data_IF_826368695510
#
_entry.id   IF_826368695510
#
_cell.length_a   1.000
_cell.length_b   1.000
_cell.length_c   1.000
_cell.angle_alpha   90.00
_cell.angle_beta   90.00
_cell.angle_gamma   90.00
#
_symmetry.space_group_name_H-M   'P 1'
#
loop_
_entity.id
_entity.type
_entity.pdbx_description
1 polymer ?
#
# COMPACT_ATOMS: atom_id res chain seq x y z
N UNK A 1 -28.04 -82.95 -3.80
CA UNK A 1 -29.79 -83.22 -3.75
C UNK A 1 -30.83 -81.97 -3.87
N UNK A 2 -31.70 -82.61 -5.27
CA UNK A 2 -32.40 -82.32 -5.29
C UNK A 2 -33.03 -80.68 -5.43
N UNK A 3 -32.44 -80.25 -7.08
CA UNK A 3 -33.69 -80.18 -8.04
C UNK A 3 -35.36 -79.15 -7.41
N UNK A 4 -35.55 -78.85 -8.77
CA UNK A 4 -36.86 -78.36 -10.22
C UNK A 4 -37.38 -76.99 -9.32
N UNK A 5 -37.63 -76.14 -10.15
CA UNK A 5 -37.66 -75.86 -11.69
C UNK A 5 -39.23 -74.89 -12.05
N UNK A 6 -38.90 -74.68 -12.69
CA UNK A 6 -39.65 -73.99 -13.79
C UNK A 6 -41.29 -73.52 -13.73
N UNK A 7 -41.43 -72.16 -13.71
CA UNK A 7 -42.60 -71.88 -15.02
C UNK A 7 -42.95 -70.50 -15.43
N UNK A 8 -42.77 -70.24 -16.42
CA UNK A 8 -43.53 -69.30 -17.67
C UNK A 8 -44.58 -68.75 -17.22
N UNK A 9 -45.42 -67.67 -17.02
CA UNK A 9 -46.69 -67.04 -18.09
C UNK A 9 -46.33 -65.68 -17.86
N UNK A 10 -45.91 -65.44 -19.29
CA UNK A 10 -46.46 -63.80 -19.73
C UNK A 10 -47.80 -63.39 -19.38
N UNK A 11 -47.74 -61.87 -19.92
CA UNK A 11 -48.96 -61.20 -19.73
C UNK A 11 -48.64 -60.29 -20.59
N UNK A 12 -49.66 -59.49 -21.84
CA UNK A 12 -48.77 -58.32 -21.89
C UNK A 12 -49.65 -57.07 -21.44
N UNK A 13 -49.11 -56.30 -21.65
CA UNK A 13 -50.27 -55.26 -21.34
C UNK A 13 -49.79 -53.61 -21.09
N UNK A 14 -49.68 -52.70 -21.91
CA UNK A 14 -50.42 -51.25 -21.78
C UNK A 14 -48.77 -50.37 -21.25
N UNK A 15 -48.30 -49.80 -22.40
CA UNK A 15 -47.62 -48.41 -22.50
C UNK A 15 -48.25 -47.56 -21.95
N UNK A 16 -47.59 -46.62 -21.04
CA UNK A 16 -47.93 -45.34 -20.71
C UNK A 16 -46.91 -44.56 -20.64
N UNK A 17 -46.66 -43.64 -21.69
CA UNK A 17 -45.13 -42.74 -21.86
C UNK A 17 -45.45 -41.66 -20.84
N UNK A 18 -44.52 -42.00 -19.92
CA UNK A 18 -44.28 -40.52 -18.68
C UNK A 18 -42.85 -40.17 -19.42
N UNK A 19 -42.27 -38.86 -19.80
CA UNK A 19 -41.16 -38.54 -20.07
C UNK A 19 -40.91 -37.79 -18.94
N UNK A 20 -39.63 -38.51 -18.61
CA UNK A 20 -38.67 -37.69 -17.23
C UNK A 20 -38.24 -36.08 -17.54
N UNK A 21 -38.74 -35.24 -17.16
CA UNK A 21 -38.17 -33.62 -16.74
C UNK A 21 -36.74 -33.56 -16.29
N UNK A 22 -36.07 -33.76 -17.33
CA UNK A 22 -34.41 -33.40 -16.74
C UNK A 22 -34.75 -31.84 -16.27
N UNK A 23 -34.67 -32.01 -14.97
CA UNK A 23 -34.43 -30.64 -14.71
C UNK A 23 -33.11 -30.39 -14.87
N UNK A 24 -32.61 -29.57 -16.01
CA UNK A 24 -30.95 -29.21 -16.32
C UNK A 24 -30.65 -27.86 -14.97
N UNK A 25 -30.14 -27.99 -13.92
CA UNK A 25 -29.81 -27.06 -13.11
C UNK A 25 -28.66 -26.30 -13.66
N UNK A 26 -28.70 -25.81 -14.57
CA UNK A 26 -27.55 -24.36 -15.24
C UNK A 26 -27.05 -24.04 -13.98
N UNK A 27 -25.81 -24.74 -13.53
CA UNK A 27 -24.66 -24.34 -12.91
C UNK A 27 -24.39 -22.90 -13.53
N UNK A 28 -24.85 -21.95 -13.41
CA UNK A 28 -24.56 -20.25 -13.61
C UNK A 28 -23.01 -20.54 -13.26
N UNK A 29 -21.53 -20.94 -13.61
CA UNK A 29 -20.38 -20.43 -13.19
C UNK A 29 -20.43 -18.89 -13.12
N UNK A 30 -20.82 -17.91 -12.61
CA UNK A 30 -20.30 -17.02 -12.25
C UNK A 30 -18.79 -16.71 -12.25
N UNK A 31 -18.16 -16.83 -13.23
CA UNK A 31 -16.52 -16.69 -13.72
C UNK A 31 -16.69 -14.95 -13.08
N UNK A 32 -16.20 -15.00 -11.88
CA UNK A 32 -15.89 -13.87 -11.50
C UNK A 32 -14.33 -13.59 -12.15
N UNK A 33 -14.78 -13.05 -13.40
CA UNK A 33 -13.36 -12.46 -14.03
C UNK A 33 -12.96 -11.50 -12.81
N UNK A 34 -11.94 -11.93 -12.04
CA UNK A 34 -10.97 -10.95 -11.27
C UNK A 34 -10.51 -10.48 -12.63
N UNK A 35 -10.94 -9.55 -12.87
CA UNK A 35 -9.77 -8.38 -13.75
C UNK A 35 -8.48 -7.72 -12.71
N UNK A 36 -7.62 -8.52 -13.17
CA UNK A 36 -6.06 -8.27 -12.69
C UNK A 36 -6.13 -6.91 -12.54
N UNK A 37 -6.57 -5.94 -10.98
CA UNK A 37 -6.35 -4.92 -11.22
C UNK A 37 -4.83 -4.55 -11.22
N UNK A 38 -4.37 -3.51 -12.01
CA UNK A 38 -3.35 -2.99 -12.54
C UNK A 38 -2.75 -2.57 -11.07
N UNK A 39 -1.17 -2.82 -10.99
CA UNK A 39 -0.50 -2.13 -9.72
C UNK A 39 -1.19 -0.83 -9.39
N UNK A 40 -1.93 -0.51 -8.36
CA UNK A 40 -2.77 0.87 -8.60
C UNK A 40 -1.37 1.45 -7.65
N UNK A 41 -1.29 2.72 -8.27
CA UNK A 41 -0.13 3.81 -8.40
C UNK A 41 -0.84 4.99 -7.42
N UNK A 42 -0.58 5.35 -6.06
CA UNK A 42 -0.90 6.50 -5.71
C UNK A 42 0.36 7.64 -5.81
N UNK A 43 -0.05 8.50 -5.30
CA UNK A 43 0.68 9.71 -5.34
C UNK A 43 0.43 10.05 -3.70
N UNK A 44 1.83 10.77 -2.84
CA UNK A 44 1.58 11.27 -2.10
C UNK A 44 1.20 12.79 -1.81
N UNK A 45 0.19 13.28 -1.40
CA UNK A 45 0.35 15.07 -1.03
C UNK A 45 0.02 15.68 -0.17
N UNK A 46 1.72 15.73 -0.10
CA UNK A 46 2.14 16.82 0.98
C UNK A 46 1.81 18.28 0.73
N UNK A 47 1.80 19.04 1.89
CA UNK A 47 0.69 20.29 2.01
C UNK A 47 1.85 21.19 3.14
N UNK A 48 3.11 20.72 3.24
CA UNK A 48 4.24 21.83 3.69
C UNK A 48 4.81 22.97 2.04
N UNK A 49 3.88 23.50 2.15
CA UNK A 49 4.40 24.57 1.21
C UNK A 49 3.05 25.74 1.11
N UNK A 50 3.29 27.04 1.13
CA UNK A 50 2.77 28.21 1.50
C UNK A 50 2.69 29.08 -0.31
N UNK A 51 2.84 28.05 -0.94
CA UNK A 51 2.80 28.37 -3.23
C UNK A 51 2.05 27.19 -3.66
N UNK A 52 1.11 26.38 -2.70
CA UNK A 52 0.53 25.29 -2.98
C UNK A 52 -0.59 25.53 -4.33
N UNK A 53 -1.07 25.04 -5.46
CA UNK A 53 -2.39 25.15 -5.65
C UNK A 53 -3.58 24.48 -4.42
N UNK A 54 -4.88 25.20 -5.11
CA UNK A 54 -6.05 25.03 -4.17
C UNK A 54 -6.22 23.27 -4.51
N UNK A 55 -6.75 22.86 -3.72
CA UNK A 55 -6.87 21.42 -3.38
C UNK A 55 -8.00 20.77 -4.71
N UNK A 56 -8.87 21.69 -5.14
CA UNK A 56 -9.72 21.21 -6.27
C UNK A 56 -8.73 21.29 -7.66
N UNK A 57 -8.06 21.88 -7.67
CA UNK A 57 -6.82 21.56 -8.94
C UNK A 57 -6.14 20.74 -8.93
N UNK A 58 -5.44 20.60 -7.21
CA UNK A 58 -4.41 19.23 -7.02
C UNK A 58 -5.64 18.13 -7.37
N UNK A 59 -6.57 17.86 -7.19
CA UNK A 59 -7.79 16.98 -7.62
C UNK A 59 -8.16 16.59 -8.79
N UNK A 60 -8.09 17.45 -9.21
CA UNK A 60 -8.47 17.42 -11.15
C UNK A 60 -6.82 17.06 -11.23
N UNK A 61 -5.61 17.38 -11.24
CA UNK A 61 -4.43 16.75 -11.84
C UNK A 61 -4.54 15.36 -11.38
N UNK A 62 -4.56 14.79 -10.29
CA UNK A 62 -5.24 12.90 -10.05
C UNK A 62 -5.90 12.67 -11.05
N UNK A 63 -6.85 13.29 -11.09
CA UNK A 63 -7.52 12.40 -12.51
C UNK A 63 -7.16 12.69 -13.73
N UNK A 64 -6.67 13.75 -14.44
CA UNK A 64 -5.62 14.13 -15.35
C UNK A 64 -4.93 12.75 -15.66
N UNK A 65 -4.40 12.84 -14.60
CA UNK A 65 -2.81 11.64 -14.74
C UNK A 65 -3.16 10.79 -14.82
N UNK A 66 -4.41 9.86 -14.22
CA UNK A 66 -4.75 8.81 -14.18
C UNK A 66 -4.31 8.10 -12.70
N UNK A 67 -4.08 8.88 -11.89
CA UNK A 67 -3.62 8.59 -10.31
C UNK A 67 -4.80 8.18 -9.80
N UNK A 68 -4.81 6.62 -9.16
CA UNK A 68 -5.74 6.21 -8.32
C UNK A 68 -6.02 6.72 -7.49
N UNK A 69 -5.02 7.04 -6.95
CA UNK A 69 -5.07 6.56 -5.03
C UNK A 69 -4.15 8.09 -4.68
N UNK A 70 -4.83 8.52 -3.01
CA UNK A 70 -3.82 9.87 -2.47
C UNK A 70 -3.49 9.26 -1.33
N UNK A 71 -2.86 9.90 -1.20
CA UNK A 71 -1.69 9.44 0.47
C UNK A 71 -1.56 11.00 1.35
N UNK A 72 -2.80 10.98 2.16
CA UNK A 72 -2.82 12.34 3.00
C UNK A 72 -1.98 12.22 4.32
N UNK A 73 -0.99 12.84 4.75
CA UNK A 73 -0.35 12.81 5.87
C UNK A 73 -1.23 13.03 7.09
N UNK A 74 -1.75 14.32 7.30
CA UNK A 74 -3.00 14.79 8.20
C UNK A 74 -4.53 15.08 7.50
N UNK A 75 -5.38 15.08 8.32
CA UNK A 75 -6.63 15.48 7.48
C UNK A 75 -6.63 16.85 7.42
N UNK A 76 -7.23 17.52 6.37
CA UNK A 76 -7.67 18.41 5.57
C UNK A 76 -9.17 18.44 4.80
N UNK A 77 -10.18 19.01 5.72
CA UNK A 77 -11.64 19.30 5.47
C UNK A 77 -11.70 19.68 3.59
N UNK A 78 -11.01 20.91 3.52
CA UNK A 78 -11.00 21.06 2.04
C UNK A 78 -9.98 20.42 1.09
N UNK A 79 -9.12 19.71 1.37
CA UNK A 79 -8.60 18.12 0.48
C UNK A 79 -9.53 17.07 0.21
N UNK A 80 -10.52 16.60 1.61
CA UNK A 80 -11.81 15.82 1.82
C UNK A 80 -12.79 16.43 0.58
N UNK A 81 -12.94 17.88 1.37
CA UNK A 81 -14.31 18.14 0.20
C UNK A 81 -14.31 18.02 -1.45
N UNK A 82 -12.80 18.64 -1.93
CA UNK A 82 -12.62 18.34 -2.92
C UNK A 82 -12.27 16.70 -3.94
N UNK A 83 -12.21 15.75 -2.76
CA UNK A 83 -11.93 14.36 -3.15
C UNK A 83 -13.61 13.60 -3.13
N UNK A 84 -15.08 14.57 -2.98
CA UNK A 84 -15.93 14.04 -3.23
C UNK A 84 -16.04 13.65 -4.57
N UNK A 85 -16.96 12.16 -4.32
CA UNK A 85 -17.20 11.86 -5.76
C UNK A 85 -15.86 11.56 -7.05
N UNK A 86 -14.74 11.76 -6.41
CA UNK A 86 -13.30 11.94 -6.89
C UNK A 86 -13.40 10.56 -7.65
N UNK A 87 -13.38 9.24 -6.90
CA UNK A 87 -13.48 7.85 -7.12
C UNK A 87 -11.85 7.56 -6.74
N UNK A 88 -10.92 8.74 -6.34
CA UNK A 88 -9.94 8.18 -5.98
C UNK A 88 -10.35 7.60 -4.42
N UNK A 89 -9.20 6.62 -4.60
CA UNK A 89 -8.77 6.29 -3.42
C UNK A 89 -8.16 6.62 -2.26
N UNK A 90 -8.50 7.15 -1.06
CA UNK A 90 -7.83 7.68 -0.03
C UNK A 90 -7.02 7.21 1.45
N UNK A 91 -5.48 7.21 1.73
CA UNK A 91 -4.97 6.49 2.76
C UNK A 91 -4.85 8.30 4.01
N UNK A 92 -5.73 8.65 4.44
CA UNK A 92 -5.79 9.07 5.47
C UNK A 92 -5.13 9.13 6.94
N UNK A 93 -4.32 9.65 6.51
CA UNK A 93 -3.25 9.83 8.27
C UNK A 93 -3.68 10.59 9.17
N UNK A 94 -3.05 10.34 10.37
CA UNK A 94 -3.50 11.54 11.99
C UNK A 94 -2.25 12.19 12.02
N UNK A 95 -2.01 13.18 12.46
CA UNK A 95 -1.10 13.77 12.92
C UNK A 95 -0.09 12.98 14.02
N UNK A 96 1.26 12.81 14.04
CA UNK A 96 1.99 12.04 15.19
C UNK A 96 1.83 12.84 16.25
N UNK A 97 1.35 14.00 16.64
CA UNK A 97 1.54 14.82 17.63
C UNK A 97 -0.16 14.36 18.52
N UNK A 98 -0.91 13.74 17.77
CA UNK A 98 -1.85 13.24 18.19
C UNK A 98 -2.18 11.97 18.75
N UNK A 99 -1.19 11.35 18.49
CA UNK A 99 -1.03 9.51 18.82
C UNK A 99 -0.98 9.75 20.25
N UNK A 100 -0.80 10.02 21.21
CA UNK A 100 -0.61 9.84 22.53
C UNK A 100 -2.37 10.46 23.07
N UNK A 101 -2.82 11.32 22.32
CA UNK A 101 -4.23 11.44 23.28
C UNK A 101 -5.40 10.86 22.63
N UNK A 102 -4.75 9.93 20.81
CA UNK A 102 -5.93 9.12 20.37
C UNK A 102 -5.40 7.71 21.14
N UNK A 103 -4.50 7.37 21.50
CA UNK A 103 -4.18 6.31 22.37
C UNK A 103 -4.82 6.23 24.00
N UNK A 104 -5.20 7.77 24.28
CA UNK A 104 -5.35 7.52 25.66
C UNK A 104 -7.04 8.16 26.13
N UNK A 105 -7.48 8.58 24.95
CA UNK A 105 -8.58 9.62 24.58
C UNK A 105 -9.59 8.98 23.82
N UNK A 106 -10.36 7.63 23.82
CA UNK A 106 -11.63 7.38 22.68
C UNK A 106 -12.65 8.14 23.13
N UNK A 107 -12.50 9.63 23.32
CA UNK A 107 -13.68 10.27 23.00
C UNK A 107 -13.01 11.11 21.83
N UNK A 108 -11.33 11.56 22.16
CA UNK A 108 -11.04 12.19 21.11
C UNK A 108 -10.92 11.27 19.65
N UNK A 109 -10.42 9.63 20.00
CA UNK A 109 -10.64 9.18 18.56
C UNK A 109 -12.15 9.54 17.90
N UNK A 110 -13.21 9.13 19.39
CA UNK A 110 -14.40 9.21 18.20
C UNK A 110 -14.58 10.90 17.49
N UNK A 111 -14.21 12.19 18.03
CA UNK A 111 -14.37 13.40 17.55
C UNK A 111 -13.39 13.68 16.16
N UNK A 112 -12.35 12.76 16.41
CA UNK A 112 -11.64 12.97 15.09
C UNK A 112 -12.27 12.17 13.86
N UNK A 113 -12.93 10.98 13.93
CA UNK A 113 -13.81 10.40 13.04
C UNK A 113 -14.93 11.04 12.68
N UNK A 114 -15.64 11.56 13.60
CA UNK A 114 -16.80 12.69 13.47
C UNK A 114 -16.49 13.59 12.90
N UNK A 115 -15.42 14.39 13.07
CA UNK A 115 -15.24 15.50 11.84
C UNK A 115 -14.44 15.08 10.40
N UNK A 116 -13.43 14.42 10.63
CA UNK A 116 -12.71 13.67 9.63
C UNK A 116 -13.07 12.78 8.21
N UNK A 117 -13.87 11.62 9.25
CA UNK A 117 -14.23 10.51 8.48
C UNK A 117 -15.82 10.58 8.38
N UNK A 118 -16.50 10.37 9.36
CA UNK A 118 -17.71 10.37 9.01
C UNK A 118 -18.69 11.45 8.30
N UNK A 119 -18.39 12.20 7.58
CA UNK A 119 -18.85 13.65 7.04
C UNK A 119 -18.79 13.00 5.21
N UNK A 120 -17.63 12.55 5.46
CA UNK A 120 -17.34 12.47 3.98
C UNK A 120 -17.36 10.78 3.60
N UNK A 121 -17.47 9.71 4.39
CA UNK A 121 -18.05 8.33 4.18
C UNK A 121 -18.54 7.97 2.95
N UNK A 122 -19.61 8.73 2.77
CA UNK A 122 -20.57 8.65 1.16
C UNK A 122 -20.26 8.45 -0.02
N UNK A 123 -18.91 9.74 0.29
CA UNK A 123 -18.33 10.03 -0.99
C UNK A 123 -17.12 10.44 -1.14
N UNK A 124 -16.31 10.22 -0.14
CA UNK A 124 -14.73 9.42 -0.51
C UNK A 124 -14.51 8.01 -0.53
N UNK A 125 -13.53 7.91 -1.31
CA UNK A 125 -13.09 6.37 -1.13
C UNK A 125 -11.89 6.23 0.13
N UNK A 126 -12.55 6.36 1.29
CA UNK A 126 -11.59 5.95 2.69
C UNK A 126 -10.70 4.51 1.92
N UNK A 127 -9.43 3.96 1.87
CA UNK A 127 -8.92 2.81 1.81
C UNK A 127 -8.30 2.57 3.34
N UNK A 128 -7.32 3.25 3.52
CA UNK A 128 -7.17 3.15 5.08
C UNK A 128 -7.12 4.50 5.59
N UNK A 129 -6.93 4.33 7.21
CA UNK A 129 -6.52 5.32 8.20
C UNK A 129 -5.11 5.20 8.66
N UNK A 130 -4.30 5.60 8.56
CA UNK A 130 -3.02 5.91 8.41
C UNK A 130 -2.59 6.59 10.45
N UNK A 131 -2.32 5.91 11.35
CA UNK A 131 -2.21 6.37 12.99
C UNK A 131 -0.74 6.21 13.17
N UNK A 132 -0.41 7.08 12.67
CA UNK A 132 1.24 7.73 13.10
C UNK A 132 2.01 7.34 11.69
N UNK A 133 2.82 7.95 11.44
CA UNK A 133 3.80 8.41 10.34
C UNK A 133 5.36 7.74 11.23
N UNK A 134 6.02 7.07 10.85
CA UNK A 134 7.54 6.84 10.96
C UNK A 134 7.85 7.56 12.81
N UNK A 135 7.27 6.81 13.27
CA UNK A 135 7.35 6.75 14.69
C UNK A 135 7.31 5.86 15.56
N UNK A 136 8.27 4.70 14.63
CA UNK A 136 8.83 3.53 15.54
C UNK A 136 10.22 3.14 14.82
N UNK A 137 11.22 3.02 15.18
CA UNK A 137 11.14 3.56 17.12
C UNK A 137 11.00 4.75 17.42
N UNK A 138 10.61 4.78 18.67
CA UNK A 138 10.75 6.63 19.30
C UNK A 138 9.72 6.54 19.88
N UNK A 139 9.62 7.84 20.87
CA UNK A 139 9.04 8.20 21.96
C UNK A 139 7.18 7.68 22.03
N UNK A 140 7.15 8.18 20.92
CA UNK A 140 5.79 7.62 20.43
C UNK A 140 4.95 6.48 19.79
N UNK A 141 5.73 5.44 20.26
CA UNK A 141 6.41 3.86 19.24
C UNK A 141 5.05 3.18 20.02
N UNK A 142 5.30 3.43 21.56
CA UNK A 142 3.68 2.94 22.17
C UNK A 142 2.77 3.17 22.43
N UNK A 143 2.12 4.56 21.87
CA UNK A 143 0.71 5.14 21.36
C UNK A 143 0.22 4.47 20.09
N UNK A 144 1.18 3.94 19.34
CA UNK A 144 0.65 3.59 17.97
C UNK A 144 -0.45 2.74 17.98
N UNK A 145 -0.50 1.18 19.05
CA UNK A 145 -1.83 0.43 18.74
C UNK A 145 -3.09 0.85 19.35
N UNK A 146 -2.44 1.41 20.97
CA UNK A 146 -3.92 1.86 21.08
C UNK A 146 -4.32 2.76 20.37
N UNK A 147 -3.99 3.89 19.61
CA UNK A 147 -4.93 4.84 18.79
C UNK A 147 -5.16 4.01 17.68
N UNK A 148 -4.72 2.91 17.44
CA UNK A 148 -5.14 2.29 15.87
C UNK A 148 -6.76 1.82 16.34
N UNK A 149 -6.71 0.90 17.22
CA UNK A 149 -7.21 0.20 18.16
C UNK A 149 -9.09 1.32 18.64
N UNK A 150 -8.54 2.37 19.27
CA UNK A 150 -9.70 3.45 19.41
C UNK A 150 -9.99 4.11 17.88
N UNK A 151 -9.44 4.59 16.85
CA UNK A 151 -9.42 4.85 15.61
C UNK A 151 -10.75 4.09 15.38
N UNK A 152 -10.26 2.43 15.22
CA UNK A 152 -11.26 1.49 14.91
C UNK A 152 -12.46 1.08 15.24
N UNK A 153 -12.33 1.36 17.11
CA UNK A 153 -13.78 1.34 17.78
C UNK A 153 -14.22 2.51 17.26
N UNK A 154 -13.88 3.78 17.31
CA UNK A 154 -15.01 5.07 16.78
C UNK A 154 -15.35 4.48 15.28
N UNK A 155 -14.52 4.46 14.25
CA UNK A 155 -15.02 4.21 12.77
C UNK A 155 -16.61 3.27 13.16
N UNK A 156 -16.10 2.22 13.63
CA UNK A 156 -17.20 0.74 13.86
C UNK A 156 -18.45 2.03 14.31
N UNK A 157 -18.40 2.73 15.57
CA UNK A 157 -19.55 3.63 16.04
C UNK A 157 -19.96 4.59 15.52
N UNK A 158 -19.46 5.18 14.29
CA UNK A 158 -19.40 5.76 13.41
C UNK A 158 -20.24 5.27 11.97
N UNK A 159 -20.35 3.56 12.10
CA UNK A 159 -21.20 3.19 11.28
C UNK A 159 -20.20 3.23 10.30
N UNK A 160 -19.02 3.83 9.91
CA UNK A 160 -17.93 3.29 9.10
C UNK A 160 -17.54 1.72 8.88
N UNK A 161 -17.74 1.42 8.56
CA UNK A 161 -17.13 -0.28 7.90
C UNK A 161 -16.41 -0.22 6.41
N UNK A 162 -15.77 -1.33 6.57
CA UNK A 162 -14.65 -2.04 5.45
C UNK A 162 -13.53 -0.43 5.60
N UNK A 163 -12.89 0.33 6.13
CA UNK A 163 -12.01 1.41 6.05
C UNK A 163 -11.17 0.56 7.73
N UNK A 164 -9.96 0.00 7.20
CA UNK A 164 -9.01 -0.79 8.09
C UNK A 164 -7.94 0.47 8.70
N UNK A 165 -8.10 0.30 9.72
CA UNK A 165 -6.60 1.17 10.35
C UNK A 165 -5.47 0.36 10.10
N UNK A 166 -4.31 1.35 10.03
CA UNK A 166 -3.09 0.55 9.84
C UNK A 166 -1.74 1.72 10.24
N UNK A 167 -0.69 1.54 10.17
CA UNK A 167 0.65 2.43 10.14
C UNK A 167 1.10 2.77 9.32
N UNK A 168 2.01 3.65 9.35
CA UNK A 168 3.24 3.79 8.33
C UNK A 168 4.76 4.03 9.23
N UNK A 169 5.66 2.86 8.61
CA UNK A 169 7.30 2.81 9.33
C UNK A 169 8.03 3.06 8.15
N UNK A 170 9.27 3.54 8.83
CA UNK A 170 10.04 3.96 7.75
C UNK A 170 10.52 2.19 7.62
N UNK A 171 11.86 1.87 7.31
CA UNK A 171 12.43 1.17 7.00
C UNK A 171 13.54 0.93 7.63
N UNK A 172 14.63 2.56 8.37
CA UNK A 172 14.30 2.37 10.64
C UNK A 172 14.27 0.95 11.13
N UNK A 173 12.79 0.53 11.52
CA UNK A 173 12.37 -0.60 11.90
C UNK A 173 13.20 -1.79 11.75
N UNK A 174 13.88 -1.79 10.83
CA UNK A 174 15.08 -2.79 10.72
C UNK A 174 16.53 -2.96 10.82
N UNK A 175 16.44 -3.86 11.78
CA UNK A 175 18.10 -4.16 12.29
C UNK A 175 18.53 -5.14 11.89
N UNK A 176 18.01 -5.79 10.41
CA UNK A 176 18.66 -6.19 9.51
C UNK A 176 18.03 -6.69 8.05
N UNK A 177 18.33 -6.17 6.71
CA UNK A 177 17.70 -6.01 5.63
C UNK A 177 18.45 -6.61 4.46
N UNK A 178 19.78 -7.17 4.90
CA UNK A 178 20.53 -8.11 4.13
C UNK A 178 21.49 -8.92 4.69
N UNK A 179 21.00 -10.19 3.68
CA UNK A 179 20.61 -10.42 2.94
C UNK A 179 18.81 -10.46 3.17
N UNK A 180 17.92 -10.03 2.03
CA UNK A 180 16.83 -9.87 2.10
C UNK A 180 15.93 -10.90 2.99
N UNK A 181 16.23 -12.12 2.87
CA UNK A 181 15.49 -13.29 3.63
C UNK A 181 15.96 -13.08 5.42
N UNK A 182 17.13 -12.04 5.36
CA UNK A 182 17.56 -12.12 7.13
C UNK A 182 16.87 -10.58 7.78
N UNK A 183 15.92 -10.16 6.84
CA UNK A 183 15.19 -9.22 7.46
C UNK A 183 14.71 -9.51 9.18
N UNK A 184 14.85 -8.45 9.60
CA UNK A 184 14.24 -8.44 11.01
C UNK A 184 13.97 -7.29 11.75
N UNK A 185 13.28 -7.10 11.93
CA UNK A 185 12.99 -5.89 13.31
C UNK A 185 14.19 -5.69 14.38
N UNK A 186 14.30 -4.55 15.00
CA UNK A 186 15.56 -3.80 15.35
C UNK A 186 15.31 -4.14 16.73
N UNK A 187 16.00 -4.37 17.43
CA UNK A 187 15.88 -4.61 19.23
C UNK A 187 15.09 -3.53 19.51
N UNK A 188 14.90 -2.47 19.64
CA UNK A 188 14.18 -1.48 19.80
C UNK A 188 12.78 -1.41 18.84
N UNK A 189 12.39 -1.63 18.04
CA UNK A 189 11.62 -1.49 17.41
C UNK A 189 10.74 -2.82 17.56
N UNK A 190 11.47 -4.45 17.73
CA UNK A 190 10.89 -5.40 17.31
C UNK A 190 10.14 -5.84 18.68
N UNK A 191 9.69 -5.36 20.50
CA UNK A 191 8.49 -5.17 21.09
C UNK A 191 7.37 -4.70 20.79
N UNK A 192 7.31 -3.64 19.64
CA UNK A 192 6.08 -2.90 19.32
C UNK A 192 5.64 -3.08 17.69
N UNK A 193 6.57 -3.87 16.90
CA UNK A 193 5.95 -3.70 15.87
C UNK A 193 5.67 -5.01 16.11
N UNK A 194 5.75 -6.45 16.89
CA UNK A 194 5.45 -7.79 17.14
C UNK A 194 3.73 -7.64 17.48
N UNK A 195 3.31 -6.80 18.15
CA UNK A 195 1.35 -6.74 18.43
C UNK A 195 1.25 -6.25 17.85
N UNK A 196 1.57 -4.83 16.73
CA UNK A 196 0.78 -4.29 15.90
C UNK A 196 0.77 -5.46 14.36
N UNK A 197 1.66 -5.69 13.99
CA UNK A 197 1.73 -6.97 12.92
C UNK A 197 0.49 -8.14 13.06
N UNK A 198 0.68 -8.25 14.45
CA UNK A 198 -0.26 -9.57 14.87
C UNK A 198 -1.78 -8.86 14.91
N UNK A 199 -2.06 -7.80 15.31
CA UNK A 199 -3.39 -6.59 15.17
C UNK A 199 -3.47 -6.98 13.55
N UNK A 200 -2.72 -6.49 12.60
CA UNK A 200 -2.82 -6.04 11.28
C UNK A 200 -3.72 -7.28 10.50
N UNK A 201 -2.92 -8.35 11.26
CA UNK A 201 -3.38 -9.80 10.72
C UNK A 201 -4.62 -9.87 10.96
N UNK A 202 -4.82 -9.95 12.35
CA UNK A 202 -6.54 -10.25 12.78
C UNK A 202 -7.53 -9.26 12.03
N UNK A 203 -7.21 -8.31 11.77
CA UNK A 203 -7.85 -7.35 10.56
C UNK A 203 -8.13 -7.31 9.02
N UNK A 204 -6.82 -8.28 8.50
CA UNK A 204 -6.83 -8.22 7.55
C UNK A 204 -6.78 -6.59 7.28
N UNK A 205 -5.54 -6.11 7.31
CA UNK A 205 -5.10 -4.98 7.23
C UNK A 205 -3.99 -5.26 6.97
N UNK A 206 -3.42 -3.88 5.81
CA UNK A 206 -1.53 -4.00 5.25
C UNK A 206 -0.98 -3.65 6.62
N UNK A 207 0.08 -3.58 6.42
CA UNK A 207 1.38 -2.31 6.81
C UNK A 207 2.08 -1.88 6.03
N UNK A 208 1.88 -0.19 6.28
CA UNK A 208 2.35 0.43 5.46
C UNK A 208 3.59 0.52 5.72
N UNK A 209 4.68 0.40 4.79
CA UNK A 209 6.37 0.68 4.67
C UNK A 209 6.76 2.16 3.81
N UNK A 210 7.59 3.17 4.30
CA UNK A 210 8.18 3.86 3.67
C UNK A 210 9.55 3.46 2.91
N UNK A 211 9.75 3.32 1.58
CA UNK A 211 11.05 2.37 0.72
C UNK A 211 11.30 3.46 0.31
N UNK A 212 12.59 3.99 0.51
CA UNK A 212 13.34 4.88 -0.41
C UNK A 212 14.79 4.39 -0.45
N UNK A 213 15.01 3.69 -1.67
CA UNK A 213 16.49 3.51 -2.11
C UNK A 213 17.49 4.66 -2.38
N UNK A 214 16.76 5.69 -2.16
CA UNK A 214 17.53 6.86 -2.58
C UNK A 214 18.78 7.12 -1.41
N UNK A 215 17.80 7.16 0.00
CA UNK A 215 18.80 7.39 1.23
C UNK A 215 19.76 6.46 1.10
N UNK A 216 19.62 4.79 0.85
CA UNK A 216 20.67 4.03 0.94
C UNK A 216 22.28 4.10 0.07
N UNK A 217 21.36 4.56 -1.54
CA UNK A 217 22.44 4.69 -2.15
C UNK A 217 23.07 6.09 -1.83
N UNK A 218 22.71 7.20 -1.73
CA UNK A 218 23.36 8.29 -1.08
C UNK A 218 24.03 8.48 0.13
N UNK A 219 23.75 7.53 1.06
CA UNK A 219 24.64 7.17 2.00
C UNK A 219 25.94 6.41 1.57
N UNK A 220 25.96 5.52 -0.02
CA UNK A 220 26.80 4.96 0.18
C UNK A 220 27.04 4.72 -1.28
N UNK A 221 27.17 5.87 -2.31
CA UNK A 221 27.14 5.86 -3.43
C UNK A 221 28.46 5.04 -4.16
N UNK A 222 29.68 4.95 -3.52
CA UNK A 222 30.51 4.35 -3.93
C UNK A 222 30.50 2.56 -4.31
N UNK A 223 29.58 2.12 -3.20
CA UNK A 223 29.57 0.68 -2.76
C UNK A 223 28.18 0.32 -3.61
N UNK A 224 27.36 1.41 -3.76
CA UNK A 224 25.90 0.45 -4.26
C UNK A 224 25.61 1.39 -5.97
N UNK A 225 25.32 0.31 -6.99
CA UNK A 225 25.14 0.84 -8.36
C UNK A 225 23.72 1.55 -8.44
N UNK A 226 24.06 2.39 -8.50
CA UNK A 226 22.86 3.64 -9.24
C UNK A 226 22.31 2.53 -10.18
N UNK A 227 22.28 2.08 -11.11
CA UNK A 227 21.04 1.37 -12.15
C UNK A 227 20.30 0.51 -10.67
N UNK A 228 21.09 -0.25 -9.76
CA UNK A 228 20.64 -0.76 -8.54
C UNK A 228 19.45 -0.07 -7.66
N UNK A 229 19.98 1.27 -7.70
CA UNK A 229 18.97 1.89 -6.98
C UNK A 229 17.73 2.52 -7.70
N UNK A 230 17.72 2.35 -9.04
CA UNK A 230 16.92 3.27 -9.64
C UNK A 230 16.04 2.20 -10.65
N UNK A 231 16.11 1.08 -9.87
CA UNK A 231 15.35 0.04 -10.06
C UNK A 231 15.05 -0.79 -11.69
N UNK A 232 16.70 0.04 -12.63
CA UNK A 232 16.63 -0.32 -14.21
C UNK A 232 16.46 -1.83 -14.07
N UNK A 233 15.94 -2.18 -15.46
CA UNK A 233 15.97 -3.62 -15.92
C UNK A 233 17.67 -3.99 -15.84
N UNK A 234 18.66 -2.92 -16.18
CA UNK A 234 20.23 -3.75 -16.17
C UNK A 234 20.76 -3.54 -15.28
N UNK A 235 20.61 -3.81 -14.02
CA UNK A 235 21.12 -3.88 -12.71
C UNK A 235 22.62 -3.88 -12.47
N UNK A 236 23.50 -4.72 -13.38
CA UNK A 236 24.60 -5.16 -13.58
C UNK A 236 25.07 -6.20 -12.35
N UNK A 237 24.63 -5.99 -11.03
CA UNK A 237 24.76 -6.94 -9.79
C UNK A 237 23.89 -7.59 -9.39
N UNK A 238 22.80 -8.52 -9.62
CA UNK A 238 21.98 -9.09 -8.53
C UNK A 238 22.58 -9.91 -7.42
N UNK A 239 21.65 -9.59 -6.09
CA UNK A 239 21.84 -10.10 -5.18
C UNK A 239 21.17 -11.29 -5.11
N UNK A 240 21.88 -12.82 -4.92
CA UNK A 240 21.12 -13.70 -4.56
C UNK A 240 21.08 -14.57 -3.25
N UNK A 241 19.57 -14.95 -3.02
CA UNK A 241 19.37 -14.94 -1.94
C UNK A 241 18.54 -16.32 -1.85
N UNK A 242 18.73 -17.16 -1.12
CA UNK A 242 18.15 -18.36 -0.76
C UNK A 242 16.70 -19.04 -2.16
N UNK A 243 17.78 -18.23 -3.38
CA UNK A 243 16.95 -18.82 -4.63
C UNK A 243 16.47 -17.80 -5.74
N UNK A 244 16.03 -16.48 -4.69
CA UNK A 244 15.57 -15.47 -4.96
C UNK A 244 16.71 -15.07 -5.68
N UNK A 245 16.30 -13.97 -6.58
CA UNK A 245 17.22 -12.94 -7.70
C UNK A 245 16.81 -11.70 -7.43
N UNK A 246 17.60 -10.70 -7.05
CA UNK A 246 16.93 -9.41 -6.60
C UNK A 246 17.77 -8.30 -7.48
N UNK A 247 17.29 -7.58 -9.08
CA UNK A 247 17.64 -6.93 -9.56
C UNK A 247 17.64 -5.56 -9.14
N UNK A 248 16.49 -5.19 -8.37
CA UNK A 248 16.96 -3.97 -7.25
C UNK A 248 16.63 -3.36 -6.09
N UNK A 249 16.77 -2.49 -5.55
CA UNK A 249 17.10 -2.46 -4.29
C UNK A 249 15.42 -2.66 -3.82
N UNK A 250 14.16 -1.92 -4.35
CA UNK A 250 13.33 -1.79 -3.73
C UNK A 250 12.69 -3.21 -3.49
N UNK A 251 12.80 -4.08 -4.32
CA UNK A 251 12.21 -5.03 -3.97
C UNK A 251 13.03 -5.74 -2.81
N UNK A 252 14.40 -5.99 -2.80
CA UNK A 252 15.74 -6.35 -1.75
C UNK A 252 14.95 -5.56 -0.38
N UNK A 253 14.45 -4.22 -0.30
CA UNK A 253 13.85 -3.99 1.20
C UNK A 253 12.30 -4.27 1.39
N UNK A 254 11.52 -4.73 0.25
CA UNK A 254 10.25 -5.00 0.74
C UNK A 254 10.10 -6.22 1.03
N UNK A 255 11.02 -6.74 -0.01
CA UNK A 255 11.38 -8.73 0.90
C UNK A 255 11.65 -8.79 2.07
N UNK A 256 13.14 -8.03 2.47
CA UNK A 256 13.70 -7.96 3.74
C UNK A 256 12.43 -7.53 4.92
N UNK A 257 11.51 -6.29 4.67
CA UNK A 257 10.33 -5.97 5.09
C UNK A 257 9.49 -7.25 5.15
N UNK A 258 8.69 -7.95 4.09
CA UNK A 258 8.10 -9.39 4.40
C UNK A 258 8.95 -10.31 5.92
N UNK A 259 10.07 -10.78 5.18
CA UNK A 259 10.97 -11.48 6.20
C UNK A 259 10.53 -11.18 7.81
N UNK A 260 11.03 -9.93 7.94
CA UNK A 260 10.90 -9.58 9.15
C UNK A 260 9.46 -9.45 10.22
N UNK A 261 8.49 -9.56 9.14
CA UNK A 261 6.94 -9.28 9.91
C UNK A 261 6.79 -11.40 9.62
N UNK A 262 7.35 -12.10 9.06
CA UNK A 262 7.31 -13.14 9.29
C UNK A 262 7.72 -14.01 10.48
N UNK A 263 9.09 -13.52 10.58
CA UNK A 263 9.99 -13.54 12.03
C UNK A 263 9.53 -13.30 13.07
N UNK A 264 8.46 -11.99 13.11
CA UNK A 264 7.43 -11.81 14.14
C UNK A 264 6.11 -12.39 14.07
N UNK A 265 5.80 -13.79 13.35
CA UNK A 265 5.33 -14.85 13.41
C UNK A 265 4.13 -14.34 12.57
N UNK A 266 3.75 -13.85 11.64
CA UNK A 266 2.76 -13.53 11.24
C UNK A 266 3.06 -13.51 9.72
N UNK A 267 2.44 -14.50 8.86
CA UNK A 267 2.87 -15.19 7.62
C UNK A 267 1.46 -14.33 6.82
N UNK A 268 2.06 -13.93 5.45
CA UNK A 268 1.28 -13.61 4.45
C UNK A 268 0.32 -11.93 4.79
N UNK A 269 1.03 -11.54 5.64
CA UNK A 269 0.61 -9.92 5.85
C UNK A 269 1.20 -9.31 4.76
N UNK A 270 0.28 -8.25 3.88
CA UNK A 270 0.19 -7.32 2.66
C UNK A 270 1.42 -5.84 3.66
N UNK A 271 2.33 -5.73 2.74
CA UNK A 271 2.66 -4.79 2.32
C UNK A 271 2.14 -3.50 1.29
N UNK A 272 1.82 -2.49 2.00
CA UNK A 272 1.62 -1.20 1.08
C UNK A 272 2.96 -0.42 1.31
N UNK A 273 3.72 0.00 -0.17
CA UNK A 273 4.72 0.81 -0.20
C UNK A 273 4.07 2.37 -0.14
N UNK A 274 4.32 3.00 0.89
CA UNK A 274 3.32 4.19 1.40
C UNK A 274 4.17 5.52 0.92
N UNK A 275 5.08 5.21 0.79
CA UNK A 275 5.98 6.67 0.47
C UNK A 275 6.97 5.47 -0.34
N UNK A 276 7.42 6.13 -1.82
CA UNK A 276 9.10 6.21 -2.25
C UNK A 276 9.15 7.03 -3.28
N UNK A 277 10.27 7.58 -3.81
CA UNK A 277 10.61 8.58 -4.54
C UNK A 277 11.96 8.47 -4.53
N UNK A 278 12.85 9.86 -5.70
CA UNK A 278 13.65 10.50 -5.96
C UNK A 278 14.23 11.56 -6.05
N UNK A 279 14.77 12.54 -5.28
CA UNK A 279 14.54 13.93 -5.22
C UNK A 279 15.24 14.05 -6.64
N UNK A 280 14.46 15.10 -7.81
CA UNK A 280 15.13 15.66 -8.38
C UNK A 280 16.59 16.63 -8.74
N UNK A 281 16.82 17.34 -7.54
CA UNK A 281 17.83 18.53 -6.80
C UNK A 281 17.94 18.66 -5.52
N UNK A 282 18.27 19.38 -5.18
CA UNK A 282 18.87 19.69 -3.41
C UNK A 282 19.99 19.05 -3.15
N UNK A 283 21.11 18.93 -4.25
CA UNK A 283 22.16 18.87 -3.57
C UNK A 283 22.71 17.48 -3.37
N UNK A 284 22.25 16.30 -3.11
CA UNK A 284 22.64 15.25 -2.66
C UNK A 284 23.43 13.99 -3.77
N UNK A 285 23.99 13.39 -3.24
CA UNK A 285 24.60 12.21 -4.34
C UNK A 285 23.41 11.69 -5.34
N UNK A 286 23.23 11.86 -6.50
CA UNK A 286 22.26 11.32 -7.41
C UNK A 286 21.31 11.77 -7.30
N UNK A 287 20.76 13.06 -6.71
CA UNK A 287 19.75 14.14 -6.90
C UNK A 287 19.73 14.99 -7.75
N UNK A 288 19.00 14.64 -8.66
CA UNK A 288 18.72 15.00 -10.17
C UNK A 288 17.51 15.04 -10.92
N UNK A 289 16.98 15.99 -11.88
CA UNK A 289 15.90 15.58 -12.81
C UNK A 289 16.21 13.83 -13.36
N UNK A 290 16.88 13.60 -14.09
CA UNK A 290 17.07 12.40 -14.93
C UNK A 290 16.88 11.18 -14.01
N UNK A 291 17.50 11.19 -13.03
CA UNK A 291 17.72 9.87 -11.92
C UNK A 291 16.45 10.05 -11.37
N UNK A 292 15.85 10.76 -10.92
CA UNK A 292 14.22 11.09 -10.49
C UNK A 292 13.09 10.61 -11.59
N UNK A 293 13.68 10.88 -12.72
CA UNK A 293 12.43 10.20 -13.71
C UNK A 293 12.46 9.15 -14.02
N UNK A 294 13.90 8.43 -13.76
CA UNK A 294 14.09 7.02 -14.02
C UNK A 294 13.27 6.50 -12.89
N UNK A 295 13.87 6.32 -12.23
CA UNK A 295 13.41 5.94 -10.83
C UNK A 295 11.84 6.12 -10.84
N UNK A 296 11.21 7.02 -10.91
CA UNK A 296 9.94 6.88 -10.88
C UNK A 296 8.87 6.17 -11.74
N UNK A 297 9.31 6.38 -13.12
CA UNK A 297 8.76 5.94 -14.36
C UNK A 297 9.33 3.90 -14.26
N UNK A 298 10.60 3.77 -13.81
CA UNK A 298 11.16 1.89 -13.43
C UNK A 298 9.93 1.82 -12.27
N UNK A 299 9.34 2.42 -11.02
CA UNK A 299 8.61 1.91 -10.07
C UNK A 299 7.39 1.77 -10.43
N UNK A 300 6.74 2.53 -11.45
CA UNK A 300 5.51 2.82 -12.12
C UNK A 300 5.36 1.14 -12.72
N UNK A 301 6.40 0.84 -13.87
CA UNK A 301 6.69 0.08 -14.88
C UNK A 301 6.19 -1.30 -14.22
N UNK A 302 7.43 -1.64 -12.57
CA UNK A 302 7.67 -2.51 -11.80
C UNK A 302 6.75 -3.20 -10.99
N UNK A 303 5.99 -1.79 -10.44
CA UNK A 303 5.04 -2.96 -8.88
C UNK A 303 4.16 -3.74 -9.28
N UNK A 304 4.13 -3.97 -10.64
CA UNK A 304 2.67 -4.74 -10.87
C UNK A 304 3.49 -5.92 -11.31
N UNK A 305 4.72 -6.32 -11.64
CA UNK A 305 5.37 -7.24 -11.26
C UNK A 305 5.27 -8.57 -9.84
N UNK A 306 5.12 -7.84 -9.07
CA UNK A 306 5.56 -8.62 -7.66
C UNK A 306 7.26 -8.22 -7.21
N UNK A 307 7.57 -8.75 -5.87
CA UNK A 307 9.00 -9.17 -5.58
C UNK A 307 9.35 -10.31 -5.89
N UNK A 308 10.63 -10.57 -6.10
CA UNK A 308 11.17 -12.11 -5.98
C UNK A 308 10.38 -13.35 -5.24
N UNK A 309 10.31 -12.94 -3.65
CA UNK A 309 9.34 -13.31 -2.94
C UNK A 309 8.24 -13.63 -3.06
N UNK A 310 7.38 -12.67 -3.87
CA UNK A 310 5.88 -12.60 -4.01
C UNK A 310 5.72 -12.68 -5.25
N UNK A 311 6.38 -13.01 -6.23
CA UNK A 311 5.99 -13.05 -8.02
C UNK A 311 4.74 -13.12 -8.86
N UNK A 312 4.60 -12.00 -9.68
CA UNK A 312 3.08 -12.00 -9.95
C UNK A 312 1.87 -11.25 -8.68
N UNK A 313 2.42 -10.72 -7.59
CA UNK A 313 1.31 -10.21 -6.81
C UNK A 313 1.79 -8.89 -6.85
N UNK A 314 1.42 -7.71 -7.16
CA UNK A 314 1.76 -6.67 -7.41
C UNK A 314 1.60 -5.58 -5.87
N UNK A 315 2.37 -4.57 -5.92
CA UNK A 315 2.58 -3.99 -4.72
C UNK A 315 1.89 -2.67 -4.71
N UNK A 316 0.91 -2.18 -4.39
CA UNK A 316 0.14 -0.90 -3.88
C UNK A 316 1.44 0.02 -3.37
N UNK A 317 1.27 1.03 -4.06
CA UNK A 317 2.83 1.73 -4.01
C UNK A 317 2.22 3.27 -4.30
N UNK A 318 2.67 4.36 -3.31
CA UNK A 318 2.45 5.51 -3.62
C UNK A 318 3.86 6.42 -3.37
N UNK A 319 4.20 7.08 -4.93
CA UNK A 319 5.16 7.98 -4.67
C UNK A 319 5.23 9.17 -3.89
N UNK A 320 6.09 9.41 -3.90
CA UNK A 320 6.77 10.86 -2.90
C UNK A 320 7.50 11.76 -3.69
N UNK A 321 6.29 13.48 -4.24
CA UNK A 321 5.66 13.14 -4.12
C UNK A 321 4.61 14.47 -4.98
N UNK A 322 3.31 14.81 -4.46
CA UNK A 322 2.56 15.71 -5.80
C UNK A 322 3.73 16.45 -6.05
N UNK A 323 4.00 17.56 -5.22
CA UNK A 323 4.61 18.74 -5.64
C UNK A 323 5.96 18.90 -4.84
N UNK A 324 7.23 20.04 -5.23
CA UNK A 324 7.91 20.21 -4.54
C UNK A 324 7.07 21.62 -3.62
N UNK A 325 7.72 20.74 -2.32
CA UNK A 325 7.31 21.70 -1.13
C UNK A 325 8.28 22.46 -0.40
N UNK A 326 7.89 23.98 -0.32
CA UNK A 326 8.93 24.83 -0.08
C UNK A 326 9.32 25.07 1.25
N UNK A 327 8.40 24.54 2.46
CA UNK A 327 8.52 24.51 3.64
C UNK A 327 9.32 23.41 3.89
N UNK A 328 9.39 22.36 3.73
CA UNK A 328 10.83 21.28 4.20
C UNK A 328 11.49 21.95 4.30
N UNK A 329 12.57 20.99 5.17
CA UNK A 329 13.94 21.29 5.06
C UNK A 329 14.82 21.96 4.20
N UNK A 330 15.59 22.35 4.11
CA UNK A 330 16.49 22.82 2.90
C UNK A 330 17.11 21.34 2.17
N UNK A 331 17.97 21.16 0.94
CA UNK A 331 18.27 20.28 0.56
C UNK A 331 17.45 19.51 -0.46
N UNK A 332 17.25 18.52 -0.41
CA UNK A 332 16.56 17.39 -1.06
C UNK A 332 15.30 17.00 -1.03
N UNK A 333 14.63 17.57 0.89
CA UNK A 333 13.38 17.65 1.16
C UNK A 333 12.48 18.53 0.24
N UNK A 334 13.23 19.20 -0.15
CA UNK A 334 12.16 20.30 -1.12
C UNK A 334 12.13 19.94 -2.45
N UNK A 335 12.54 19.01 -2.89
CA UNK A 335 12.79 18.73 -4.35
C UNK A 335 11.91 17.30 -4.79
N UNK A 336 11.38 16.26 -4.25
CA UNK A 336 10.68 15.18 -4.35
C UNK A 336 9.65 15.38 -5.03
N UNK A 337 9.17 16.13 -5.17
CA UNK A 337 8.08 16.69 -5.94
C UNK A 337 8.02 16.08 -7.66
N UNK A 338 6.70 15.53 -8.33
CA UNK A 338 7.02 15.38 -9.98
C UNK A 338 6.08 16.74 -10.30
N UNK A 339 5.60 17.51 -9.60
CA UNK A 339 5.30 18.83 -10.38
C UNK A 339 5.91 20.06 -9.36
N UNK A 340 5.96 21.25 -10.07
CA UNK A 340 5.92 22.23 -9.59
C UNK A 340 4.88 23.01 -8.97
N UNK A 341 4.65 24.01 -7.45
CA UNK A 341 3.73 23.92 -7.28
C UNK A 341 2.78 24.86 -8.18
N UNK A 342 3.42 25.29 -9.11
CA UNK A 342 2.62 26.04 -10.52
C UNK A 342 1.70 25.07 -11.47
N UNK A 343 1.70 23.84 -10.74
CA UNK A 343 1.76 22.63 -11.83
C UNK A 343 2.44 22.15 -13.11
N UNK A 344 3.55 23.12 -13.36
CA UNK A 344 4.18 22.41 -14.18
C UNK A 344 4.99 20.90 -14.14
N UNK A 345 5.48 20.19 -14.77
CA UNK A 345 5.86 19.11 -14.77
C UNK A 345 7.18 18.98 -14.51
N UNK A 346 8.32 18.76 -13.11
CA UNK A 346 9.18 19.04 -12.99
C UNK A 346 10.01 17.90 -13.70
N UNK A 347 8.93 16.61 -14.04
CA UNK A 347 9.90 15.81 -15.06
C UNK A 347 8.71 14.97 -15.32
N UNK A 348 8.26 14.00 -16.62
CA UNK A 348 7.24 13.05 -16.76
C UNK A 348 6.94 11.90 -16.08
N UNK A 349 6.16 11.47 -15.54
CA UNK A 349 5.86 9.77 -15.19
C UNK A 349 4.64 9.69 -15.97
N UNK A 350 4.51 8.12 -16.50
CA UNK A 350 3.79 7.79 -16.90
C UNK A 350 2.72 6.80 -16.65
N UNK A 351 2.06 6.81 -15.71
CA UNK A 351 0.91 6.83 -15.02
C UNK A 351 0.10 5.29 -15.52
N UNK A 352 0.43 5.48 -16.91
CA UNK A 352 -0.43 4.52 -17.76
C UNK A 352 -0.04 2.76 -17.93
N UNK A 353 1.31 3.05 -17.64
CA UNK A 353 2.18 2.04 -17.53
C UNK A 353 2.41 1.09 -16.59
N UNK A 354 1.27 1.72 -15.45
CA UNK A 354 0.57 0.28 -14.25
C UNK A 354 0.01 -0.23 -14.38
N UNK A 355 -1.11 -0.52 -16.05
CA UNK A 355 -2.23 -1.08 -16.48
C UNK A 355 -1.84 -2.19 -16.61
#
# INVERSE_FOLDING_TARGET
>A
MVSVGARMIAAAGVMNMIAPWILACGFLLCSSVSGAEGAAIGVNYGMLGNNLPPPEQVISMYKAKNIGYVRLFHPDTSVLAALRGSGIGVVLGTLNEDLARLASDASFAASWVSTYVQPFAGAVKFRYINAGNEVIPGEAAAHVLPAMQNLESALRSAGVTGVPVTTAVATSVLGASYPPSQGAFSEAAAPVMAPIVSYLASKNAPLLVNVYPYFAYSANAEKVALSYALVSADAGSPVTDGGAVYTNMFDAIVDATHAAVEKAGVQGLELVVSETGWPSGGGGAGANVENAAAYNNNVVRHVGSGTPRRPGKAVETYLFAMFNENQKPEGVEQHFGLFQPDMSEVYHVDFAASA
#
